data_IF_077256295791
#
_entry.id   IF_077256295791
#
_cell.length_a   1.000
_cell.length_b   1.000
_cell.length_c   1.000
_cell.angle_alpha   90.00
_cell.angle_beta   90.00
_cell.angle_gamma   90.00
#
_symmetry.space_group_name_H-M   'P 1'
#
loop_
_entity.id
_entity.type
_entity.pdbx_description
1 polymer ?
#
# COMPACT_ATOMS: atom_id res chain seq x y z
N UNK A 1 -15.08 33.16 -43.69
CA UNK A 1 -15.41 32.20 -43.77
C UNK A 1 -14.47 31.47 -43.49
N UNK A 2 -13.59 30.92 -43.95
CA UNK A 2 -12.53 30.25 -43.69
C UNK A 2 -11.93 29.85 -42.07
N UNK A 3 -11.83 30.73 -41.26
CA UNK A 3 -11.36 30.95 -39.96
C UNK A 3 -12.38 30.31 -38.90
N UNK A 4 -13.57 30.07 -39.29
CA UNK A 4 -14.84 29.35 -38.16
C UNK A 4 -14.84 28.24 -38.81
N UNK A 5 -14.92 28.07 -40.03
CA UNK A 5 -14.68 26.40 -40.60
C UNK A 5 -13.32 25.73 -39.99
N UNK A 6 -11.92 26.30 -39.52
CA UNK A 6 -10.93 25.78 -39.29
C UNK A 6 -11.20 25.70 -37.43
N UNK A 7 -11.42 26.36 -36.72
CA UNK A 7 -12.08 26.16 -35.30
C UNK A 7 -13.43 25.31 -35.02
N UNK A 8 -14.00 25.02 -36.02
CA UNK A 8 -14.86 23.78 -35.94
C UNK A 8 -14.09 22.42 -36.27
N UNK A 9 -12.97 22.38 -37.16
CA UNK A 9 -12.50 21.18 -37.07
C UNK A 9 -11.62 20.94 -36.36
N UNK A 10 -11.00 21.98 -35.51
CA UNK A 10 -9.94 21.68 -34.63
C UNK A 10 -10.90 20.90 -33.17
N UNK A 11 -11.76 21.83 -33.18
CA UNK A 11 -13.05 21.38 -31.66
C UNK A 11 -13.61 19.32 -32.01
N UNK A 12 -14.09 19.33 -33.26
CA UNK A 12 -14.19 17.81 -33.56
C UNK A 12 -12.88 16.74 -33.45
N UNK A 13 -11.87 17.51 -33.82
CA UNK A 13 -10.66 16.21 -33.81
C UNK A 13 -10.06 16.25 -32.35
N UNK A 14 -10.45 17.23 -31.55
CA UNK A 14 -10.13 17.28 -29.71
C UNK A 14 -10.88 16.18 -29.43
N UNK A 15 -12.13 16.13 -29.97
CA UNK A 15 -13.67 15.82 -29.53
C UNK A 15 -13.35 14.04 -29.44
N UNK A 16 -12.84 13.87 -31.07
CA UNK A 16 -12.43 12.50 -31.27
C UNK A 16 -11.18 12.22 -30.45
N UNK A 17 -10.64 12.92 -30.24
CA UNK A 17 -9.03 12.30 -29.54
C UNK A 17 -9.44 12.39 -28.10
N UNK A 18 -10.36 13.02 -27.13
CA UNK A 18 -10.93 12.77 -26.14
C UNK A 18 -11.45 11.54 -26.05
N UNK A 19 -12.32 11.33 -27.40
CA UNK A 19 -13.28 10.14 -26.98
C UNK A 19 -12.17 8.37 -27.46
N UNK A 20 -11.30 8.92 -27.87
CA UNK A 20 -10.34 7.67 -28.44
C UNK A 20 -9.20 7.20 -26.78
N UNK A 21 -8.70 8.53 -26.70
CA UNK A 21 -8.40 8.03 -25.03
C UNK A 21 -9.23 7.74 -24.05
N UNK A 22 -10.32 8.04 -23.77
CA UNK A 22 -11.59 7.83 -23.13
C UNK A 22 -11.32 6.14 -23.37
N UNK A 23 -11.82 5.51 -24.49
CA UNK A 23 -11.92 4.17 -24.98
C UNK A 23 -11.13 3.37 -24.27
N UNK A 24 -9.15 3.95 -24.77
CA UNK A 24 -7.84 3.61 -24.29
C UNK A 24 -8.09 3.15 -23.18
N UNK A 25 -8.61 4.27 -21.94
CA UNK A 25 -8.46 4.17 -20.59
C UNK A 25 -9.66 3.21 -20.65
N UNK A 26 -11.05 2.69 -20.75
CA UNK A 26 -11.78 1.98 -20.41
C UNK A 26 -11.11 0.51 -20.99
N UNK A 27 -10.52 0.22 -22.03
CA UNK A 27 -9.96 -0.66 -22.03
C UNK A 27 -8.85 -1.39 -22.01
N UNK A 28 -8.24 -0.29 -20.93
CA UNK A 28 -7.08 -0.77 -20.08
C UNK A 28 -7.56 -0.85 -18.75
N UNK A 29 -8.81 -0.26 -18.55
CA UNK A 29 -9.19 -0.59 -16.90
C UNK A 29 -10.02 -1.99 -16.76
N UNK A 30 -10.79 -2.30 -17.96
CA UNK A 30 -11.51 -3.96 -18.26
C UNK A 30 -10.26 -4.14 -18.32
N UNK A 31 -9.46 -4.51 -19.36
CA UNK A 31 -8.79 -5.55 -19.68
C UNK A 31 -7.11 -5.69 -18.64
N UNK A 32 -7.07 -5.61 -17.37
CA UNK A 32 -6.17 -5.77 -16.51
C UNK A 32 -4.92 -4.83 -16.92
N UNK A 33 -4.66 -4.19 -17.56
CA UNK A 33 -3.63 -3.82 -18.53
C UNK A 33 -3.13 -3.05 -17.58
N UNK A 34 -3.42 -2.44 -16.48
CA UNK A 34 -3.28 -1.65 -15.78
C UNK A 34 -2.81 -2.30 -14.43
N UNK A 35 -2.56 -3.76 -14.18
CA UNK A 35 -2.55 -4.33 -13.35
C UNK A 35 -1.23 -4.82 -13.39
N UNK A 36 -0.32 -4.35 -14.15
CA UNK A 36 1.13 -4.81 -14.61
C UNK A 36 1.84 -3.39 -14.25
N UNK A 37 1.67 -2.30 -14.26
CA UNK A 37 2.07 -1.17 -14.16
C UNK A 37 2.58 -0.79 -12.82
N UNK A 38 4.13 -0.87 -12.54
CA UNK A 38 4.78 -0.60 -11.19
C UNK A 38 4.02 0.19 -10.29
N UNK A 39 3.52 1.09 -10.85
CA UNK A 39 3.11 2.04 -9.63
C UNK A 39 2.22 1.88 -8.83
N UNK A 40 0.91 0.80 -9.72
CA UNK A 40 -0.47 0.68 -9.20
C UNK A 40 -0.59 -0.81 -8.96
N UNK A 41 0.48 -1.59 -9.45
CA UNK A 41 0.50 -3.28 -8.70
C UNK A 41 0.81 -3.74 -7.39
N UNK A 42 1.79 -2.64 -7.03
CA UNK A 42 2.58 -3.19 -5.70
C UNK A 42 1.48 -2.63 -4.74
N UNK A 43 0.36 -1.67 -4.82
CA UNK A 43 -0.58 -1.41 -3.39
C UNK A 43 -2.10 -2.02 -3.60
N UNK A 44 -2.61 -2.24 -4.85
CA UNK A 44 -3.66 -2.78 -4.99
C UNK A 44 -3.94 -4.10 -5.26
N UNK A 45 -2.96 -5.46 -5.33
CA UNK A 45 -2.67 -6.53 -5.56
C UNK A 45 -1.40 -7.18 -5.29
N UNK A 46 -2.04 -8.20 -4.16
CA UNK A 46 -0.70 -8.59 -3.47
C UNK A 46 -1.15 -10.18 -3.56
N UNK A 47 -0.14 -11.40 -3.84
CA UNK A 47 -0.71 -12.68 -3.58
C UNK A 47 -0.77 -13.06 -2.25
N UNK A 48 -1.79 -14.23 -2.23
CA UNK A 48 -1.99 -15.62 -1.00
C UNK A 48 -2.77 -14.10 -0.38
N UNK A 49 -3.48 -13.41 -0.46
CA UNK A 49 -4.46 -11.93 -0.20
C UNK A 49 -5.39 -12.85 1.19
N UNK A 50 -5.90 -13.93 0.86
CA UNK A 50 -6.53 -15.17 1.37
C UNK A 50 -5.97 -15.59 2.97
N UNK A 51 -4.89 -15.41 2.48
CA UNK A 51 -3.83 -15.41 4.19
C UNK A 51 -3.65 -14.37 5.08
N UNK A 52 -4.16 -13.19 4.55
CA UNK A 52 -3.65 -11.82 5.45
C UNK A 52 -4.85 -11.96 6.56
N UNK A 53 -4.57 -11.59 7.26
CA UNK A 53 -5.37 -11.20 8.53
C UNK A 53 -5.53 -9.64 8.62
N UNK A 54 -7.09 -8.96 9.59
CA UNK A 54 -7.16 -7.73 9.84
C UNK A 54 -6.85 -7.34 10.81
N UNK A 55 -6.63 -5.60 10.88
CA UNK A 55 -6.48 -4.64 11.64
C UNK A 55 -5.83 -4.99 12.87
N UNK A 56 -5.80 -4.41 14.32
CA UNK A 56 -5.14 -4.86 15.11
C UNK A 56 -4.28 -6.10 15.35
N UNK A 57 -3.36 -5.75 15.74
CA UNK A 57 -3.43 -7.60 16.45
C UNK A 57 -2.06 -7.74 17.39
N UNK A 58 -1.94 -8.83 18.44
CA UNK A 58 -0.66 -9.08 19.28
C UNK A 58 -0.04 -10.62 19.17
N UNK A 59 1.21 -10.37 17.92
CA UNK A 59 1.60 -11.53 17.36
C UNK A 59 2.59 -12.20 18.07
N UNK A 60 2.53 -13.58 18.70
CA UNK A 60 3.45 -14.59 19.08
C UNK A 60 4.12 -14.86 18.24
N UNK A 61 5.76 -14.43 17.96
CA UNK A 61 6.62 -14.97 17.13
C UNK A 61 8.16 -15.71 18.16
N UNK A 62 8.53 -16.45 16.91
CA UNK A 62 9.63 -17.15 18.09
C UNK A 62 11.12 -16.12 17.11
N UNK A 63 10.56 -15.55 16.20
CA UNK A 63 11.84 -14.59 15.12
C UNK A 63 10.97 -13.75 14.16
N UNK A 64 12.16 -12.78 13.89
CA UNK A 64 11.83 -12.01 12.88
C UNK A 64 12.69 -11.64 11.84
N UNK A 65 13.03 -11.80 11.07
CA UNK A 65 13.96 -11.55 9.94
C UNK A 65 13.61 -10.93 9.08
N UNK A 66 12.51 -10.62 8.73
CA UNK A 66 12.37 -9.57 7.41
C UNK A 66 11.13 -8.58 7.92
N UNK A 67 11.02 -7.43 8.09
CA UNK A 67 9.27 -6.44 7.69
C UNK A 67 9.14 -5.74 6.75
N UNK A 68 8.11 -6.12 6.19
CA UNK A 68 7.71 -5.86 4.62
C UNK A 68 6.13 -4.70 4.84
N UNK A 69 6.52 -3.54 4.45
CA UNK A 69 5.29 -3.08 4.91
C UNK A 69 5.59 -1.74 3.51
N UNK A 70 3.58 -1.94 2.87
CA UNK A 70 3.49 -1.33 2.02
C UNK A 70 2.38 -0.34 2.32
N UNK A 71 2.49 0.51 2.24
CA UNK A 71 1.52 2.08 3.02
C UNK A 71 1.28 2.98 2.35
N UNK A 72 0.18 3.37 1.98
CA UNK A 72 -0.37 4.89 1.15
C UNK A 72 -0.24 5.82 1.51
N UNK A 73 -0.86 6.15 2.73
CA UNK A 73 -1.01 7.53 3.08
C UNK A 73 -1.41 7.70 4.88
N UNK A 74 -0.74 9.05 5.42
CA UNK A 74 -0.87 8.83 6.74
C UNK A 74 0.45 8.84 7.17
N UNK A 75 0.96 7.38 8.72
CA UNK A 75 2.59 7.77 9.19
C UNK A 75 2.30 6.11 9.10
N UNK A 76 3.83 5.90 9.82
CA UNK A 76 4.72 4.80 9.59
C UNK A 76 5.38 4.88 10.93
N UNK A 77 5.11 3.99 12.10
CA UNK A 77 6.13 4.21 13.39
C UNK A 77 6.34 3.04 13.32
N UNK A 78 7.49 2.54 13.69
CA UNK A 78 7.94 1.18 13.48
C UNK A 78 9.33 1.51 14.97
N UNK A 79 8.89 0.86 16.34
CA UNK A 79 9.59 0.89 17.60
C UNK A 79 10.01 -0.52 18.02
N UNK A 80 11.07 -0.36 18.60
CA UNK A 80 11.51 -1.23 20.00
C UNK A 80 10.92 -1.29 20.96
N UNK A 81 10.76 -1.94 21.77
CA UNK A 81 9.94 -2.08 23.27
C UNK A 81 10.23 -3.71 24.00
N UNK A 82 9.85 -3.20 25.21
CA UNK A 82 10.17 -4.50 26.40
C UNK A 82 9.18 -5.01 26.68
N UNK A 83 8.40 -5.82 25.72
CA UNK A 83 7.45 -7.07 24.94
C UNK A 83 7.60 -7.95 24.66
N UNK A 84 7.04 -9.14 24.42
CA UNK A 84 6.88 -10.22 23.77
C UNK A 84 6.00 -10.70 22.47
N UNK A 85 5.66 -9.75 22.51
CA UNK A 85 4.25 -9.71 21.53
C UNK A 85 4.80 -8.36 20.47
N UNK A 86 5.10 -9.12 18.84
CA UNK A 86 4.61 -8.21 17.85
C UNK A 86 3.35 -7.38 17.76
N UNK A 87 3.39 -5.81 18.19
CA UNK A 87 1.74 -5.20 17.93
C UNK A 87 1.69 -4.40 16.73
N UNK A 88 1.01 -5.11 16.14
CA UNK A 88 0.18 -3.59 15.27
C UNK A 88 -0.83 -3.26 15.37
N UNK A 89 -0.97 -1.58 15.32
CA UNK A 89 -1.49 -0.79 15.59
C UNK A 89 -2.27 0.02 14.30
N UNK A 90 -2.97 0.45 14.15
CA UNK A 90 -3.65 1.17 13.05
C UNK A 90 -4.84 2.49 13.89
N UNK A 91 -4.55 2.87 13.42
CA UNK A 91 -4.72 4.24 14.26
C UNK A 91 -5.84 5.60 13.41
N UNK A 92 -6.66 6.15 12.98
CA UNK A 92 -7.27 7.49 12.08
C UNK A 92 -7.98 7.12 11.41
N UNK A 93 -8.71 6.28 11.22
CA UNK A 93 -10.51 6.28 10.32
C UNK A 93 -11.15 5.40 11.33
N UNK A 94 -11.87 5.75 12.14
CA UNK A 94 -13.04 5.15 13.00
C UNK A 94 -14.10 5.04 11.53
N UNK A 95 -14.67 3.41 11.97
CA UNK A 95 -15.88 2.73 10.98
C UNK A 95 -14.84 2.72 9.77
N UNK A 96 -13.83 2.26 9.33
CA UNK A 96 -13.38 0.98 8.21
C UNK A 96 -13.82 -0.03 8.44
N UNK A 97 -14.66 -0.08 6.75
CA UNK A 97 -14.97 -1.44 6.42
C UNK A 97 -13.46 -2.94 6.44
N UNK A 98 -14.05 -3.58 6.76
CA UNK A 98 -12.59 -4.57 7.05
C UNK A 98 -11.79 -4.70 6.02
N UNK A 99 -12.43 -4.52 4.82
CA UNK A 99 -10.96 -4.42 3.13
C UNK A 99 -10.63 -2.95 3.41
N UNK A 100 -11.10 -2.16 4.28
CA UNK A 100 -9.74 -0.51 4.07
C UNK A 100 -9.07 -0.50 5.47
N UNK A 101 -9.01 -1.82 6.31
CA UNK A 101 -8.07 -1.23 7.50
C UNK A 101 -6.94 -2.27 6.89
N UNK A 102 -5.92 -2.10 7.89
CA UNK A 102 -4.62 -2.85 7.83
C UNK A 102 -4.83 -4.29 7.63
N UNK A 103 -3.95 -5.05 6.74
CA UNK A 103 -3.66 -6.31 6.36
C UNK A 103 -2.53 -6.84 6.68
N UNK A 104 -2.11 -7.61 7.25
CA UNK A 104 -0.65 -8.28 7.79
C UNK A 104 -0.67 -9.81 7.82
N UNK A 105 0.07 -10.48 7.78
CA UNK A 105 0.26 -12.04 7.32
C UNK A 105 1.99 -11.72 8.04
N UNK A 106 1.99 -12.83 8.98
CA UNK A 106 2.99 -13.22 9.44
C UNK A 106 3.30 -14.64 9.10
N UNK A 107 4.52 -15.25 8.62
CA UNK A 107 5.00 -16.26 8.13
C UNK A 107 6.66 -16.78 8.22
N UNK A 108 7.29 -17.74 8.46
CA UNK A 108 8.06 -18.01 8.57
C UNK A 108 9.01 -16.71 8.70
N UNK A 109 9.20 -16.02 9.83
CA UNK A 109 9.90 -14.64 10.41
C UNK A 109 9.71 -13.67 9.76
N UNK A 110 8.81 -13.74 8.32
CA UNK A 110 8.66 -12.27 7.77
C UNK A 110 7.11 -11.83 8.43
N UNK A 111 6.72 -10.71 8.51
CA UNK A 111 5.75 -9.64 8.75
C UNK A 111 5.77 -9.33 7.57
N UNK A 112 4.53 -9.14 6.94
CA UNK A 112 3.66 -8.56 5.76
C UNK A 112 3.07 -7.69 6.61
N UNK A 113 2.99 -6.35 6.27
CA UNK A 113 1.74 -5.41 6.66
C UNK A 113 1.60 -4.65 5.31
N UNK A 114 0.27 -4.29 5.32
CA UNK A 114 -0.50 -3.35 3.93
C UNK A 114 -1.52 -2.59 4.25
N UNK A 115 -1.70 -1.55 3.65
CA UNK A 115 -2.80 -0.75 4.13
C UNK A 115 -3.98 -0.84 3.91
N UNK A 116 -4.58 -1.85 2.95
CA UNK A 116 -5.92 -2.37 3.15
C UNK A 116 -5.65 -3.95 2.05
N UNK A 117 -7.03 -4.72 2.02
CA UNK A 117 -7.22 -5.56 1.39
C UNK A 117 -6.33 -5.28 0.20
N UNK A 118 -5.91 -6.69 -0.66
CA UNK A 118 -6.04 -6.58 -1.92
C UNK A 118 -7.24 -6.40 -2.92
N UNK A 119 -7.05 -5.62 -4.00
CA UNK A 119 -8.96 -5.15 -4.53
C UNK A 119 -7.91 -4.72 -5.97
N UNK A 120 -9.29 -4.16 -6.60
CA UNK A 120 -8.60 -3.59 -7.81
C UNK A 120 -8.26 -1.79 -7.27
N UNK A 121 -8.21 -1.54 -8.83
CA UNK A 121 -7.39 -0.17 -8.74
C UNK A 121 -8.72 1.14 -8.62
N UNK A 122 -9.77 0.91 -8.99
CA UNK A 122 -11.18 1.69 -8.31
C UNK A 122 -11.48 2.01 -6.89
N UNK A 123 -11.43 0.70 -6.08
CA UNK A 123 -11.19 0.79 -5.14
C UNK A 123 -10.16 1.08 -4.28
N UNK A 124 -9.15 1.50 -4.77
CA UNK A 124 -7.63 2.10 -4.12
C UNK A 124 -8.52 3.39 -4.05
N UNK A 125 -9.27 4.45 -4.96
CA UNK A 125 -9.42 6.20 -5.41
C UNK A 125 -10.36 6.43 -4.10
N UNK A 126 -11.34 5.29 -3.93
CA UNK A 126 -12.33 5.43 -2.47
C UNK A 126 -12.25 5.52 -1.63
N UNK A 127 -10.96 4.63 -0.71
CA UNK A 127 -10.65 4.81 0.19
C UNK A 127 -9.22 5.54 0.59
N UNK A 128 -9.12 6.26 -0.09
CA UNK A 128 -7.57 7.11 0.58
C UNK A 128 -7.66 7.85 1.92
N UNK A 129 -8.01 7.55 2.71
CA UNK A 129 -7.74 7.90 3.93
C UNK A 129 -6.44 8.24 4.56
N UNK A 130 -6.40 9.24 5.54
CA UNK A 130 -5.14 9.31 6.21
C UNK A 130 -4.92 8.62 7.59
N UNK A 131 -4.29 7.25 7.38
CA UNK A 131 -4.01 6.12 8.82
C UNK A 131 -2.77 6.15 9.34
N UNK A 132 -2.51 5.75 10.79
CA UNK A 132 -1.32 5.99 11.17
C UNK A 132 -1.40 4.39 11.50
N UNK A 133 -0.24 3.81 11.13
CA UNK A 133 0.39 2.76 11.25
C UNK A 133 1.58 2.75 12.67
N UNK A 134 1.29 1.30 13.66
CA UNK A 134 2.50 1.34 14.48
C UNK A 134 2.32 0.01 14.57
N UNK A 135 3.61 0.01 14.60
CA UNK A 135 4.37 -1.87 14.73
C UNK A 135 5.45 -1.75 15.82
N UNK A 136 5.11 -2.47 16.60
CA UNK A 136 6.12 -2.36 18.15
C UNK A 136 6.95 -3.58 17.85
N UNK A 137 7.60 -3.89 17.99
CA UNK A 137 8.86 -5.23 18.22
C UNK A 137 9.91 -5.59 19.38
N UNK A 138 9.14 -6.53 19.80
CA UNK A 138 10.19 -7.10 21.00
C UNK A 138 11.33 -6.93 21.39
N UNK A 139 12.20 -6.33 21.78
CA UNK A 139 13.73 -6.26 21.53
C UNK A 139 14.37 -7.34 21.60
N UNK A 140 13.65 -8.40 21.88
CA UNK A 140 14.42 -9.61 21.81
C UNK A 140 14.60 -10.31 20.19
N UNK A 141 13.59 -9.70 18.99
CA UNK A 141 13.31 -9.86 17.82
C UNK A 141 14.18 -8.89 17.16
N UNK A 142 14.03 -8.00 17.42
CA UNK A 142 15.09 -6.78 16.78
C UNK A 142 16.46 -6.97 16.37
N UNK A 143 16.63 -7.51 16.75
CA UNK A 143 18.54 -7.98 17.10
C UNK A 143 18.67 -8.82 15.62
N UNK A 144 17.37 -9.70 15.51
CA UNK A 144 17.69 -10.41 14.33
C UNK A 144 16.77 -10.19 12.73
N UNK A 145 16.55 -9.19 13.07
CA UNK A 145 16.41 -8.30 11.67
C UNK A 145 17.02 -7.84 10.87
N UNK A 146 17.19 -8.65 9.37
CA UNK A 146 17.80 -8.27 8.61
C UNK A 146 17.62 -7.63 7.31
N UNK A 147 16.07 -7.27 6.92
CA UNK A 147 15.88 -6.91 5.81
C UNK A 147 14.26 -5.67 6.37
N UNK A 148 14.40 -4.43 6.47
CA UNK A 148 12.92 -3.79 5.94
C UNK A 148 13.34 -3.61 4.74
N UNK A 149 11.54 -3.34 3.90
CA UNK A 149 11.48 -3.29 2.41
C UNK A 149 9.79 -2.53 2.45
N UNK A 150 9.72 -2.23 1.49
CA UNK A 150 8.25 -1.69 1.44
C UNK A 150 8.12 -0.47 0.15
N UNK A 151 6.72 -0.22 0.05
CA UNK A 151 6.87 0.96 -0.92
C UNK A 151 5.55 1.93 0.36
N UNK A 152 6.09 3.11 0.22
CA UNK A 152 5.42 3.98 1.11
C UNK A 152 4.95 5.65 0.34
N UNK A 153 4.46 5.74 0.08
CA UNK A 153 3.55 6.74 -0.83
C UNK A 153 3.73 7.97 -0.43
N UNK A 154 2.39 8.36 0.39
CA UNK A 154 2.42 9.56 0.82
C UNK A 154 2.35 9.70 2.42
N UNK A 155 3.28 9.17 3.27
CA UNK A 155 3.27 8.94 4.45
C UNK A 155 4.23 9.35 5.27
N UNK A 156 4.42 9.70 6.35
CA UNK A 156 5.51 10.24 7.42
C UNK A 156 6.37 8.97 8.38
N UNK A 157 7.57 8.34 7.48
CA UNK A 157 8.05 7.19 7.94
C UNK A 157 8.58 7.16 9.46
N UNK A 158 8.89 6.99 10.25
CA UNK A 158 10.07 6.29 11.31
C UNK A 158 9.85 5.44 11.97
N UNK A 159 11.37 4.70 11.91
CA UNK A 159 11.98 3.30 12.03
C UNK A 159 12.98 3.89 13.14
N UNK A 160 12.42 3.40 14.67
CA UNK A 160 13.90 3.54 15.98
C UNK A 160 13.92 2.25 16.59
N UNK A 161 15.28 2.67 16.57
CA UNK A 161 16.24 1.06 17.93
C UNK A 161 15.92 -0.04 17.15
N UNK A 162 15.97 -0.01 15.36
CA UNK A 162 16.26 -1.55 14.84
C UNK A 162 17.04 -1.43 14.23
N UNK A 163 18.18 -2.37 13.99
CA UNK A 163 19.27 -2.65 13.34
C UNK A 163 19.21 -3.97 12.14
N UNK A 164 19.28 -3.10 11.29
CA UNK A 164 18.97 -4.24 9.88
C UNK A 164 20.21 -4.26 8.84
N UNK A 165 20.53 -5.00 8.65
CA UNK A 165 21.22 -4.81 7.19
C UNK A 165 21.04 -4.48 5.45
N UNK A 166 19.41 -4.64 5.36
CA UNK A 166 19.54 -4.04 4.28
C UNK A 166 17.67 -3.54 4.52
N UNK A 167 17.94 -2.13 3.81
CA UNK A 167 16.93 -1.36 4.04
C UNK A 167 16.44 -0.69 2.88
N UNK A 168 15.11 -1.28 2.12
CA UNK A 168 14.86 -0.87 0.69
C UNK A 168 13.07 0.22 1.26
N UNK A 169 13.02 1.46 1.09
CA UNK A 169 11.98 1.91 1.23
C UNK A 169 12.22 2.66 0.29
N UNK A 170 11.01 2.81 -0.57
CA UNK A 170 11.00 3.66 -1.71
C UNK A 170 9.62 4.17 -1.35
N UNK A 171 10.00 5.80 -1.52
CA UNK A 171 8.94 7.19 -0.78
C UNK A 171 8.59 8.03 -2.16
#
# INVERSE_FOLDING_TARGET
MKKKTAIWIKIIVLGILTLALIGILIVGILGNTFRNFPIFGSFSSYDNADLYQVGNADISASELSRLSIDWVSGSVKVDVYDGTLIQIREDGANDLSDSDKAHYYYHDGTLDVRYRESGSFFSFFHSLGRKNLEILIPRSLASNLSEISGDVVSADTTINGLSTKDFYLDT
#
